data_IF_139066134651
#
_entry.id   IF_139066134651
#
_cell.length_a   1.000
_cell.length_b   1.000
_cell.length_c   1.000
_cell.angle_alpha   90.00
_cell.angle_beta   90.00
_cell.angle_gamma   90.00
#
_symmetry.space_group_name_H-M   'P 1'
#
loop_
_entity.id
_entity.type
_entity.pdbx_description
1 polymer ?
#
# COMPACT_ATOMS: atom_id res chain seq x y z
N UNK A 1 -0.10 0.91 30.76
CA UNK A 1 0.00 1.82 29.29
C UNK A 1 0.37 0.65 27.90
N UNK A 2 -0.62 0.06 27.67
CA UNK A 2 -0.48 -1.19 26.57
C UNK A 2 0.35 0.17 25.35
N UNK A 3 1.74 -0.72 25.11
CA UNK A 3 2.25 -0.43 23.80
C UNK A 3 1.24 -0.73 22.78
N UNK A 4 0.46 -0.09 22.04
CA UNK A 4 0.38 -0.27 20.78
C UNK A 4 1.13 -0.81 19.62
N UNK A 5 0.48 -1.62 19.08
CA UNK A 5 1.77 -2.12 17.78
C UNK A 5 2.18 -1.25 16.95
N UNK A 6 3.18 -0.91 16.70
CA UNK A 6 3.60 -0.13 15.40
C UNK A 6 2.98 0.11 14.38
N UNK A 7 2.70 -0.89 13.92
CA UNK A 7 2.29 -1.64 12.82
C UNK A 7 0.96 -0.65 13.48
N UNK A 8 0.11 -1.20 13.57
CA UNK A 8 -1.08 -0.63 14.02
C UNK A 8 -1.18 0.86 13.95
N UNK A 9 -0.64 1.87 14.63
CA UNK A 9 -0.48 3.25 15.02
C UNK A 9 -0.35 3.69 13.45
N UNK A 10 0.69 3.07 12.76
CA UNK A 10 1.09 3.53 11.48
C UNK A 10 -0.32 3.37 10.70
N UNK A 11 -0.72 2.08 10.62
CA UNK A 11 -2.23 2.20 9.53
C UNK A 11 -2.95 3.06 9.93
N UNK A 12 -3.25 3.67 11.40
CA UNK A 12 -4.23 5.10 11.38
C UNK A 12 -3.71 5.86 11.39
N UNK A 13 -2.13 6.58 11.53
CA UNK A 13 -1.61 8.03 11.02
C UNK A 13 -0.93 8.23 10.01
N UNK A 14 -0.68 7.11 9.24
CA UNK A 14 0.00 7.76 8.35
C UNK A 14 -0.71 7.88 6.85
N UNK A 15 -0.10 8.77 5.74
CA UNK A 15 -0.64 9.56 5.07
C UNK A 15 -0.52 8.31 3.33
N UNK A 16 0.63 8.09 3.71
CA UNK A 16 1.42 7.29 2.25
C UNK A 16 2.15 6.22 2.57
N UNK A 17 2.28 5.38 1.58
CA UNK A 17 2.91 4.12 1.31
C UNK A 17 3.30 3.92 0.16
N UNK A 18 4.51 3.20 -0.20
CA UNK A 18 4.71 2.49 -1.02
C UNK A 18 3.88 1.08 -1.24
N UNK A 19 3.86 1.17 -2.63
CA UNK A 19 3.22 -0.59 -3.13
C UNK A 19 4.01 -1.27 -4.11
N UNK A 20 4.70 -2.16 -4.01
CA UNK A 20 5.28 -3.36 -5.10
C UNK A 20 4.17 -4.22 -5.54
N UNK A 21 3.94 -3.75 -6.97
CA UNK A 21 2.71 -5.01 -8.42
C UNK A 21 3.89 -5.38 -8.78
N UNK A 22 3.33 -6.39 -9.60
CA UNK A 22 3.93 -7.09 -10.76
C UNK A 22 3.44 -6.50 -11.96
N UNK A 23 4.22 -6.04 -13.07
CA UNK A 23 3.75 -5.36 -13.96
C UNK A 23 2.90 -6.47 -14.95
N UNK A 24 1.81 -5.86 -15.23
CA UNK A 24 1.00 -7.22 -16.34
C UNK A 24 1.75 -7.71 -17.45
N UNK A 25 2.81 -6.26 -17.95
CA UNK A 25 2.90 -6.77 -19.16
C UNK A 25 4.56 -7.08 -19.20
N UNK A 26 5.12 -6.75 -18.38
CA UNK A 26 6.65 -6.98 -18.34
C UNK A 26 7.05 -7.92 -17.30
N UNK A 27 5.87 -8.44 -16.41
CA UNK A 27 6.48 -9.48 -15.26
C UNK A 27 7.20 -8.90 -14.12
N UNK A 28 7.69 -7.68 -14.28
CA UNK A 28 8.85 -7.14 -13.09
C UNK A 28 8.05 -6.32 -12.11
N UNK A 29 8.59 -6.57 -11.27
CA UNK A 29 8.00 -5.58 -10.24
C UNK A 29 7.96 -3.89 -10.45
N UNK A 30 7.62 -3.52 -9.70
CA UNK A 30 6.97 -2.12 -9.78
C UNK A 30 6.45 -1.41 -8.32
N UNK A 31 7.58 -0.51 -8.05
CA UNK A 31 7.03 0.62 -6.87
C UNK A 31 6.56 1.73 -7.39
N UNK A 32 5.80 2.17 -6.38
CA UNK A 32 4.89 3.22 -6.78
C UNK A 32 4.40 3.48 -4.93
N UNK A 33 4.30 5.02 -5.10
CA UNK A 33 4.09 5.89 -3.74
C UNK A 33 2.91 5.65 -3.95
N UNK A 34 1.87 5.99 -2.73
CA UNK A 34 0.67 6.07 -2.91
C UNK A 34 -0.26 6.54 -1.98
N UNK A 35 -1.75 7.11 -1.51
CA UNK A 35 -2.39 7.48 -0.27
C UNK A 35 -3.11 6.52 -0.26
N UNK A 36 -3.08 5.99 1.24
CA UNK A 36 -4.11 5.01 1.69
C UNK A 36 -4.49 5.57 2.58
N UNK A 37 -5.95 5.16 3.09
CA UNK A 37 -6.64 5.02 4.80
C UNK A 37 -7.06 3.96 4.65
N UNK A 38 -7.08 3.72 6.67
CA UNK A 38 -7.78 2.64 7.05
C UNK A 38 -9.16 3.56 7.47
N UNK A 39 -10.09 2.95 6.86
CA UNK A 39 -11.62 3.01 8.01
C UNK A 39 -11.87 1.36 8.17
N UNK A 40 -12.36 1.73 9.53
CA UNK A 40 -12.90 0.63 10.33
C UNK A 40 -12.08 -0.51 10.05
N UNK A 41 -10.89 -0.32 10.26
CA UNK A 41 -9.71 -1.74 10.04
C UNK A 41 -10.03 -2.14 8.83
N UNK A 42 -10.38 -1.48 7.76
CA UNK A 42 -10.32 -2.27 6.26
C UNK A 42 -9.60 -0.64 5.80
N UNK A 43 -8.36 -1.56 4.79
CA UNK A 43 -7.51 -0.50 4.14
C UNK A 43 -7.75 -0.08 2.39
N UNK A 44 -8.26 1.43 2.22
CA UNK A 44 -8.11 1.58 1.64
C UNK A 44 -6.95 2.05 0.12
N UNK A 45 -6.49 2.22 -0.76
CA UNK A 45 -5.72 2.18 -1.17
C UNK A 45 -6.31 3.51 -2.53
N UNK A 46 -5.84 4.97 -2.30
CA UNK A 46 -6.41 5.47 -3.06
C UNK A 46 -5.48 6.70 -4.00
N UNK A 47 -6.02 6.92 -5.44
CA UNK A 47 -5.21 7.88 -6.14
C UNK A 47 -5.60 8.56 -7.33
N UNK A 48 -4.97 9.50 -7.96
CA UNK A 48 -5.64 10.22 -8.58
C UNK A 48 -6.04 10.36 -9.82
N UNK A 49 -7.37 10.61 -10.42
CA UNK A 49 -8.46 9.32 -11.08
C UNK A 49 -7.46 9.67 -12.90
N UNK A 50 -7.63 8.87 -13.38
CA UNK A 50 -7.05 8.58 -14.59
C UNK A 50 -6.56 6.90 -14.81
N UNK A 51 -5.91 7.15 -15.93
CA UNK A 51 -5.00 5.25 -16.23
C UNK A 51 -3.77 5.39 -14.91
N UNK A 52 -4.26 4.39 -14.25
CA UNK A 52 -3.39 3.57 -12.70
C UNK A 52 -2.82 2.19 -13.05
N UNK A 53 -1.04 2.54 -13.74
CA UNK A 53 -0.47 1.11 -13.47
C UNK A 53 -0.42 0.00 -12.39
N UNK A 54 -0.42 0.87 -11.59
CA UNK A 54 -0.38 -0.14 -10.36
C UNK A 54 -2.07 -0.58 -10.13
N UNK A 55 -3.11 0.22 -10.67
CA UNK A 55 -4.42 -0.44 -10.29
C UNK A 55 -4.44 -1.63 -11.78
N UNK A 56 -4.04 -1.49 -12.76
CA UNK A 56 -3.99 -2.40 -14.03
C UNK A 56 -3.23 -3.94 -13.69
N UNK A 57 -2.08 -3.63 -12.70
CA UNK A 57 -1.49 -4.61 -12.20
C UNK A 57 -2.25 -5.44 -11.54
N UNK A 58 -2.61 -4.75 -10.59
CA UNK A 58 -3.88 -5.27 -9.46
C UNK A 58 -4.91 -6.35 -9.71
N UNK A 59 -5.69 -5.34 -10.62
CA UNK A 59 -6.25 -6.40 -11.72
C UNK A 59 -6.41 -7.44 -12.52
N UNK A 60 -5.03 -7.51 -12.66
CA UNK A 60 -4.21 -8.78 -13.69
C UNK A 60 -3.84 -10.11 -12.73
N UNK A 61 -3.56 -9.01 -11.48
CA UNK A 61 -2.64 -10.12 -10.33
C UNK A 61 -2.71 -9.24 -8.88
N UNK A 62 -3.70 -9.48 -8.00
CA UNK A 62 -3.79 -9.10 -6.32
C UNK A 62 -3.16 -8.93 -5.51
N UNK A 63 -1.95 -9.93 -6.17
CA UNK A 63 -0.73 -9.96 -4.84
C UNK A 63 0.35 -8.36 -5.15
N UNK A 64 0.88 -8.19 -3.84
CA UNK A 64 1.31 -6.88 -4.05
C UNK A 64 2.04 -6.93 -2.88
N UNK A 65 3.06 -6.06 -1.98
CA UNK A 65 3.99 -5.66 -0.76
C UNK A 65 3.58 -4.60 -0.36
N UNK A 66 2.61 -4.03 1.08
CA UNK A 66 2.35 -3.26 1.37
C UNK A 66 3.45 -2.35 2.38
N UNK A 67 4.17 -1.45 1.67
CA UNK A 67 4.93 -0.88 2.61
C UNK A 67 5.15 0.72 3.34
N UNK A 68 4.90 0.21 4.74
CA UNK A 68 4.97 1.41 5.95
C UNK A 68 6.49 1.84 5.84
N UNK A 69 6.64 3.23 5.48
CA UNK A 69 7.87 4.12 5.66
C UNK A 69 8.06 4.83 6.55
N UNK A 70 6.65 5.82 7.38
CA UNK A 70 6.66 7.03 7.30
C UNK A 70 6.82 6.82 9.11
N UNK A 71 5.80 6.68 9.74
CA UNK A 71 6.01 6.44 11.27
C UNK A 71 6.77 5.07 11.68
N UNK A 72 6.29 4.11 10.69
CA UNK A 72 7.46 2.85 11.16
C UNK A 72 8.11 2.31 9.52
N UNK A 73 8.76 1.89 9.42
CA UNK A 73 9.27 0.81 8.29
C UNK A 73 8.82 -0.53 8.71
N UNK A 74 8.56 -1.17 7.59
CA UNK A 74 7.47 -2.99 7.62
C UNK A 74 6.82 -2.65 6.16
N UNK A 75 7.30 -4.14 6.20
CA UNK A 75 6.47 -5.14 4.66
C UNK A 75 5.69 -5.57 4.98
N UNK A 76 4.47 -5.26 4.54
CA UNK A 76 3.28 -6.44 4.66
C UNK A 76 2.72 -7.19 3.07
N UNK A 77 2.83 -8.57 3.60
CA UNK A 77 2.68 -9.17 2.16
C UNK A 77 0.96 -9.21 1.95
#
# INVERSE_FOLDING_TARGET
>A
MTLEDPILQALRTDLTIDITTVGRVSGEPRRTEIWFRNLDDQVYITGTPGPRDWYANLVANPSFTFHLKESVTADLP
#
